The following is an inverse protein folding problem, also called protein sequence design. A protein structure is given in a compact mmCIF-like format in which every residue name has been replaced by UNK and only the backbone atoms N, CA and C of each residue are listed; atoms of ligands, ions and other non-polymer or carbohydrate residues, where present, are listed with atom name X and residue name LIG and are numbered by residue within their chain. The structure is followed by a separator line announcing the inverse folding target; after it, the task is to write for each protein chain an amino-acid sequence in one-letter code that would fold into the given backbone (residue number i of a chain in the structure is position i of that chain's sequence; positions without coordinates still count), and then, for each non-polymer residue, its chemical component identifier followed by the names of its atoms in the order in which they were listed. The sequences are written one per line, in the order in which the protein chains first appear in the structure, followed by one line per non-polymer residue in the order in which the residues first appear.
data_IF_187409849964
#
_entry.id   IF_187409849964
#
_cell.length_a   1.000
_cell.length_b   1.000
_cell.length_c   1.000
_cell.angle_alpha   90.00
_cell.angle_beta   90.00
_cell.angle_gamma   90.00
#
_symmetry.space_group_name_H-M   'P 1'
#
loop_
_entity.id
_entity.type
_entity.pdbx_description
1 polymer ?
#
# COMPACT_ATOMS: atom_id res chain seq x y z
N UNK A 1 20.03 -27.29 -6.53
CA UNK A 1 18.65 -27.22 -5.86
C UNK A 1 18.41 -26.24 -5.54
N UNK A 2 17.05 -25.66 -6.19
CA UNK A 2 16.74 -24.62 -6.30
C UNK A 2 16.00 -24.09 -4.95
N UNK A 3 16.21 -23.21 -4.08
CA UNK A 3 15.49 -22.92 -2.87
C UNK A 3 14.54 -22.32 -3.18
N UNK A 4 13.46 -23.01 -2.69
CA UNK A 4 12.16 -21.78 -3.26
C UNK A 4 11.87 -21.18 -1.96
N UNK A 5 11.94 -19.96 -1.65
CA UNK A 5 11.65 -19.16 -0.31
C UNK A 5 10.38 -18.90 -0.66
N UNK A 6 9.97 -19.84 0.03
CA UNK A 6 8.22 -19.82 0.73
C UNK A 6 7.91 -18.54 1.29
N UNK A 7 7.14 -17.42 0.41
CA UNK A 7 6.28 -17.02 0.74
C UNK A 7 5.24 -16.93 2.16
N UNK A 8 6.58 -16.65 3.38
CA UNK A 8 4.94 -16.58 4.40
C UNK A 8 3.80 -16.26 4.27
N UNK A 9 3.03 -17.07 4.04
CA UNK A 9 1.34 -16.82 3.61
C UNK A 9 1.11 -16.40 4.81
N UNK A 10 0.90 -15.13 5.01
CA UNK A 10 0.38 -14.54 6.48
C UNK A 10 -0.72 -14.15 6.04
N UNK A 11 -2.17 -14.64 6.64
CA UNK A 11 -3.39 -14.41 6.75
C UNK A 11 -3.51 -13.07 7.17
N UNK A 12 -4.54 -12.11 6.76
CA UNK A 12 -5.30 -11.55 7.71
C UNK A 12 -6.62 -10.98 7.52
N UNK A 13 -7.34 -11.22 8.21
CA UNK A 13 -8.72 -10.83 9.12
C UNK A 13 -8.72 -9.28 8.83
N UNK A 14 -10.30 -9.46 8.07
CA UNK A 14 -10.20 -8.20 7.42
C UNK A 14 -11.42 -7.68 9.10
N UNK A 15 -10.97 -7.03 9.87
CA UNK A 15 -11.14 -7.05 11.17
C UNK A 15 -12.11 -5.58 11.36
N UNK A 16 -13.15 -5.68 11.69
CA UNK A 16 -14.48 -4.50 11.39
C UNK A 16 -15.82 -4.82 10.82
N UNK A 17 -15.31 -5.99 9.61
CA UNK A 17 -16.38 -6.87 8.75
C UNK A 17 -17.13 -8.17 9.48
N UNK A 18 -18.58 -8.01 9.40
CA UNK A 18 -19.38 -8.51 10.01
C UNK A 18 -20.04 -9.43 9.49
N UNK A 19 -21.44 -10.50 10.35
CA UNK A 19 -22.20 -11.18 9.35
C UNK A 19 -23.25 -9.75 8.66
N UNK A 20 -23.81 -9.09 9.57
CA UNK A 20 -24.74 -7.78 9.16
C UNK A 20 -24.04 -6.98 8.29
N UNK A 21 -22.54 -7.10 7.67
CA UNK A 21 -22.37 -6.20 6.63
C UNK A 21 -22.85 -7.28 5.44
N UNK A 22 -22.38 -8.50 5.86
CA UNK A 22 -22.37 -9.73 4.39
C UNK A 22 -23.63 -9.78 4.10
N UNK A 23 -24.65 -9.69 5.11
CA UNK A 23 -26.29 -9.71 5.08
C UNK A 23 -26.25 -8.95 3.98
N UNK A 24 -26.10 -7.35 3.98
CA UNK A 24 -26.79 -6.34 3.43
C UNK A 24 -25.79 -6.51 2.17
N UNK A 25 -24.91 -6.82 2.38
CA UNK A 25 -24.50 -6.87 0.51
C UNK A 25 -25.32 -8.59 -0.38
N UNK A 26 -25.40 -9.27 0.94
CA UNK A 26 -25.68 -10.55 -0.01
C UNK A 26 -27.27 -9.75 -0.28
N UNK A 27 -27.98 -8.79 -0.05
CA UNK A 27 -29.91 -8.57 0.05
C UNK A 27 -29.27 -7.67 -1.12
N UNK A 28 -28.65 -6.63 -1.15
CA UNK A 28 -28.52 -5.43 -2.54
C UNK A 28 -27.74 -5.87 -3.61
N UNK A 29 -26.68 -6.96 -3.62
CA UNK A 29 -25.59 -6.64 -4.26
C UNK A 29 -25.75 -7.72 -5.04
N UNK A 30 -26.28 -9.23 -4.07
CA UNK A 30 -26.23 -10.61 -4.81
C UNK A 30 -26.94 -10.83 -6.01
N UNK A 31 -28.11 -10.55 -6.36
CA UNK A 31 -29.29 -10.37 -7.19
C UNK A 31 -28.19 -9.80 -8.78
N UNK A 32 -26.96 -9.33 -8.87
CA UNK A 32 -26.12 -8.87 -10.20
C UNK A 32 -24.83 -9.47 -10.13
N UNK A 33 -24.54 -9.98 -9.03
CA UNK A 33 -22.64 -10.01 -8.46
C UNK A 33 -22.98 -11.18 -7.76
N UNK A 34 -23.34 -12.64 -8.58
CA UNK A 34 -23.55 -14.00 -8.02
C UNK A 34 -22.67 -14.97 -9.13
N UNK A 35 -22.34 -16.49 -8.92
CA UNK A 35 -22.20 -17.23 -9.91
C UNK A 35 -22.45 -16.86 -11.24
N UNK A 36 -24.05 -17.04 -11.40
CA UNK A 36 -25.00 -16.79 -12.69
C UNK A 36 -24.93 -15.59 -13.28
N UNK A 37 -24.69 -14.61 -12.31
CA UNK A 37 -24.66 -13.53 -13.50
C UNK A 37 -23.71 -12.85 -12.61
N UNK A 38 -22.73 -11.91 -13.34
CA UNK A 38 -21.44 -11.47 -12.30
C UNK A 38 -21.53 -10.22 -13.43
N UNK A 39 -22.13 -9.40 -13.23
CA UNK A 39 -21.98 -8.14 -13.93
C UNK A 39 -20.37 -7.19 -13.15
N UNK A 40 -19.89 -6.66 -14.33
CA UNK A 40 -18.39 -6.31 -14.03
C UNK A 40 -17.35 -7.08 -13.69
N UNK A 41 -17.76 -8.63 -14.17
CA UNK A 41 -16.74 -9.37 -13.57
C UNK A 41 -16.22 -9.49 -12.44
N UNK A 42 -17.18 -9.27 -11.44
CA UNK A 42 -17.45 -9.34 -9.91
C UNK A 42 -18.08 -10.24 -9.08
N UNK A 43 -17.66 -10.91 -8.47
CA UNK A 43 -18.50 -11.65 -7.61
C UNK A 43 -18.46 -11.71 -6.14
N UNK A 44 -19.52 -11.28 -5.52
CA UNK A 44 -20.05 -11.10 -3.92
C UNK A 44 -19.49 -12.34 -2.77
N UNK A 45 -20.17 -13.58 -3.60
CA UNK A 45 -19.82 -15.13 -3.00
C UNK A 45 -18.77 -15.69 -2.83
N UNK A 46 -17.47 -14.58 -3.98
CA UNK A 46 -16.07 -15.22 -3.34
C UNK A 46 -15.41 -13.91 -2.80
N UNK A 47 -15.88 -13.29 -1.87
CA UNK A 47 -15.37 -12.35 -1.21
C UNK A 47 -14.86 -13.03 0.49
N UNK A 48 -13.71 -13.08 0.47
CA UNK A 48 -13.32 -13.56 1.63
C UNK A 48 -13.13 -12.71 2.95
N UNK A 49 -13.25 -12.59 3.81
CA UNK A 49 -13.05 -12.25 5.03
C UNK A 49 -11.52 -12.04 5.83
N UNK A 50 -10.89 -13.28 5.00
CA UNK A 50 -9.13 -13.79 5.37
C UNK A 50 -8.64 -13.26 3.81
N UNK A 51 -7.96 -12.26 4.01
CA UNK A 51 -7.25 -11.59 2.98
C UNK A 51 -5.74 -12.91 3.16
N UNK A 52 -5.42 -13.07 1.70
CA UNK A 52 -4.25 -13.65 1.62
C UNK A 52 -3.25 -13.06 1.07
N UNK A 53 -3.95 -12.75 -0.19
CA UNK A 53 -3.22 -11.63 -1.73
C UNK A 53 -3.48 -10.59 -1.45
N UNK A 54 -3.00 -9.50 -2.28
CA UNK A 54 -3.37 -8.15 -2.56
C UNK A 54 -4.67 -8.48 -3.35
N UNK A 55 -4.80 -9.54 -4.04
CA UNK A 55 -6.18 -9.50 -5.06
C UNK A 55 -7.26 -9.33 -3.76
N UNK A 56 -7.30 -10.41 -2.70
CA UNK A 56 -8.24 -10.08 -1.75
C UNK A 56 -8.37 -8.40 -1.27
N UNK A 57 -7.71 -7.74 -1.21
CA UNK A 57 -7.73 -6.62 -0.96
C UNK A 57 -8.34 -5.35 -1.78
N UNK A 58 -8.10 -5.79 -2.92
CA UNK A 58 -8.46 -5.16 -4.16
C UNK A 58 -9.88 -5.68 -4.24
N UNK A 59 -10.36 -6.47 -4.26
CA UNK A 59 -11.58 -6.79 -4.29
C UNK A 59 -12.63 -5.92 -3.19
N UNK A 60 -12.09 -5.77 -1.91
CA UNK A 60 -12.99 -5.07 -0.84
C UNK A 60 -12.49 -3.75 -1.09
N UNK A 61 -11.58 -2.94 -1.42
CA UNK A 61 -11.56 -2.03 -2.35
C UNK A 61 -12.54 -1.71 -3.64
N UNK A 62 -12.47 -2.65 -4.30
CA UNK A 62 -13.89 -1.83 -5.04
C UNK A 62 -15.02 -2.13 -5.11
N UNK A 63 -15.52 -2.62 -3.88
CA UNK A 63 -16.75 -2.61 -3.18
C UNK A 63 -16.91 -0.96 -2.34
N UNK A 64 -15.71 -0.65 -1.38
CA UNK A 64 -15.78 0.46 -0.55
C UNK A 64 -16.03 1.43 -1.63
N UNK A 65 -15.49 1.40 -3.13
CA UNK A 65 -15.25 2.37 -3.99
C UNK A 65 -16.63 2.92 -4.42
N UNK A 66 -17.21 1.66 -4.89
CA UNK A 66 -18.59 1.57 -5.77
C UNK A 66 -19.87 2.09 -4.65
N UNK A 67 -19.89 1.63 -3.39
CA UNK A 67 -20.43 1.86 -2.62
C UNK A 67 -20.48 3.78 -2.19
N UNK A 68 -19.12 4.24 -1.85
CA UNK A 68 -18.74 6.10 -1.83
C UNK A 68 -19.28 6.83 -2.60
N UNK A 69 -18.67 6.21 -4.26
CA UNK A 69 -18.96 6.58 -5.46
C UNK A 69 -20.71 6.84 -5.72
N UNK A 70 -21.46 5.82 -5.05
CA UNK A 70 -23.08 5.58 -4.93
C UNK A 70 -23.36 5.04 -6.83
N UNK A 71 -22.46 3.99 -7.35
CA UNK A 71 -22.59 3.40 -8.56
C UNK A 71 -23.27 2.30 -8.13
N UNK A 72 -22.87 1.66 -6.86
CA UNK A 72 -23.86 0.40 -5.94
C UNK A 72 -24.90 0.66 -5.29
N UNK A 73 -25.97 0.19 -4.89
CA UNK A 73 -26.58 -0.51 -5.84
C UNK A 73 -27.00 0.66 -7.22
N UNK A 74 -27.03 0.20 -8.37
CA UNK A 74 -27.91 1.03 -9.91
C UNK A 74 -29.03 1.31 -9.17
N UNK A 75 -28.99 2.70 -9.58
CA UNK A 75 -30.75 3.44 -9.79
C UNK A 75 -32.21 2.56 -9.62
N UNK A 76 -31.93 1.23 -10.59
CA UNK A 76 -32.84 1.22 -10.54
C UNK A 76 -33.00 -0.02 -9.80
N UNK A 77 -32.14 -0.28 -9.03
CA UNK A 77 -32.24 -1.51 -7.72
C UNK A 77 -32.27 -1.12 -6.37
N UNK A 78 -32.99 -1.79 -5.43
CA UNK A 78 -33.37 -1.41 -4.18
C UNK A 78 -31.93 -0.89 -3.65
N UNK A 79 -31.73 0.45 -3.06
CA UNK A 79 -30.75 0.88 -2.18
C UNK A 79 -30.52 0.59 -1.29
N UNK A 80 -29.22 0.38 -0.68
CA UNK A 80 -28.59 0.41 0.73
C UNK A 80 -29.17 1.63 1.61
N UNK A 81 -30.13 1.21 2.91
CA UNK A 81 -30.37 2.14 3.95
C UNK A 81 -29.42 3.38 4.21
N UNK A 82 -29.55 4.46 4.14
CA UNK A 82 -28.38 5.36 4.48
C UNK A 82 -27.64 5.09 5.60
N UNK A 83 -28.28 4.75 6.65
CA UNK A 83 -27.46 4.73 7.55
C UNK A 83 -26.92 3.49 7.84
N UNK A 84 -26.93 2.42 7.40
CA UNK A 84 -26.34 0.70 7.45
C UNK A 84 -25.07 1.07 6.11
N UNK A 85 -25.69 2.00 4.95
CA UNK A 85 -24.51 2.22 4.01
C UNK A 85 -23.54 2.88 4.88
N UNK A 86 -23.61 4.23 5.53
CA UNK A 86 -23.05 4.87 6.11
C UNK A 86 -22.04 3.82 7.09
N UNK A 87 -22.34 3.25 7.76
CA UNK A 87 -21.93 2.39 8.86
C UNK A 87 -20.94 1.19 8.55
N UNK A 88 -21.97 0.36 7.13
CA UNK A 88 -21.00 -0.23 6.35
C UNK A 88 -19.30 0.06 5.63
N UNK A 89 -19.55 1.46 5.03
CA UNK A 89 -18.48 2.31 4.67
C UNK A 89 -17.43 3.07 5.89
N UNK A 90 -17.82 3.26 7.01
CA UNK A 90 -17.24 3.14 7.65
C UNK A 90 -16.11 2.38 8.25
N UNK A 91 -17.06 1.02 8.46
CA UNK A 91 -16.14 -0.08 9.57
C UNK A 91 -15.42 -0.39 8.07
N UNK A 92 -16.06 -0.35 6.74
CA UNK A 92 -14.98 -1.00 5.73
C UNK A 92 -13.57 -0.07 5.58
N UNK A 93 -13.63 1.08 5.76
CA UNK A 93 -12.67 1.82 5.69
C UNK A 93 -11.53 1.60 6.14
N UNK A 94 -12.14 1.92 8.09
CA UNK A 94 -11.27 1.62 9.02
C UNK A 94 -10.32 -0.07 8.78
N UNK A 95 -11.36 -0.80 8.24
CA UNK A 95 -10.85 -1.94 8.08
C UNK A 95 -9.52 -2.20 6.92
N UNK A 96 -9.75 -1.69 5.82
CA UNK A 96 -9.24 -1.62 5.03
C UNK A 96 -7.46 -0.47 5.42
N UNK A 97 -7.88 0.65 6.36
CA UNK A 97 -6.90 0.99 6.77
C UNK A 97 -5.70 0.31 7.52
N UNK A 98 -6.56 -0.22 8.33
CA UNK A 98 -5.48 -1.41 9.35
C UNK A 98 -5.07 -2.63 8.76
N UNK A 99 -6.12 -2.79 7.65
CA UNK A 99 -5.12 -4.12 6.66
C UNK A 99 -3.70 -3.77 5.95
N UNK A 100 -3.99 -2.35 5.36
CA UNK A 100 -3.08 -2.11 4.68
C UNK A 100 -1.89 -1.88 5.82
N UNK A 101 -1.86 -1.57 6.96
CA UNK A 101 -0.33 -1.35 7.74
C UNK A 101 -0.43 -2.59 7.68
N UNK A 102 -1.17 -3.88 8.31
CA UNK A 102 -0.78 -4.97 8.38
C UNK A 102 0.11 -5.68 6.53
N UNK A 103 -0.30 -5.17 5.69
CA UNK A 103 0.41 -5.93 4.98
C UNK A 103 1.58 -4.87 3.89
N UNK A 104 1.50 -3.57 4.55
CA UNK A 104 2.59 -2.53 4.25
C UNK A 104 4.15 -3.66 4.98
N UNK A 105 3.81 -4.04 6.12
CA UNK A 105 4.85 -4.38 6.57
C UNK A 105 6.04 -5.56 5.90
N UNK A 106 5.42 -5.81 4.76
CA UNK A 106 5.96 -7.31 3.78
C UNK A 106 7.34 -5.90 2.79
N UNK A 107 6.64 -5.05 2.82
CA UNK A 107 7.57 -4.48 1.78
C UNK A 107 9.35 -4.27 2.31
N UNK A 108 9.43 -4.17 3.76
CA UNK A 108 10.50 -3.57 3.91
C UNK A 108 10.20 -2.31 4.77
N UNK A 109 10.63 -1.43 5.08
CA UNK A 109 10.66 -0.07 5.74
C UNK A 109 11.30 0.21 4.53
N UNK A 110 10.88 1.12 3.80
CA UNK A 110 11.36 1.86 2.22
C UNK A 110 12.13 3.10 3.92
N UNK A 111 13.39 2.57 3.48
CA UNK A 111 15.07 3.37 4.01
C UNK A 111 14.96 4.65 3.18
N UNK A 112 14.96 5.76 4.02
CA UNK A 112 14.14 7.17 3.30
C UNK A 112 16.40 7.13 2.55
N UNK A 113 16.47 6.64 1.74
CA UNK A 113 17.90 6.69 1.24
C UNK A 113 18.42 7.86 0.72
N UNK A 114 19.43 8.64 0.86
CA UNK A 114 20.56 9.45 0.74
C UNK A 114 20.55 9.50 -0.86
N UNK A 115 21.04 10.83 -1.26
CA UNK A 115 22.06 10.97 -2.33
C UNK A 115 23.06 10.03 -2.23
N UNK A 116 23.47 9.84 -3.53
CA UNK A 116 24.82 9.30 -3.18
C UNK A 116 25.80 10.67 -3.57
N UNK A 117 27.39 10.57 -3.36
CA UNK A 117 28.31 11.34 -3.53
C UNK A 117 28.18 12.23 -4.70
N UNK A 118 28.42 11.16 -6.09
CA UNK A 118 27.86 11.55 -7.22
C UNK A 118 26.51 12.36 -7.48
N UNK A 119 25.14 12.12 -7.24
CA UNK A 119 24.14 12.78 -7.41
C UNK A 119 24.45 13.87 -6.67
N UNK A 120 24.78 13.50 -5.47
CA UNK A 120 24.73 14.98 -4.38
C UNK A 120 25.79 16.15 -4.91
N UNK A 121 26.78 15.89 -5.43
CA UNK A 121 27.67 16.78 -5.89
C UNK A 121 26.99 17.22 -7.37
N UNK A 122 26.53 16.63 -7.94
CA UNK A 122 25.51 16.85 -9.30
C UNK A 122 24.64 17.99 -9.17
N UNK A 123 23.47 17.64 -7.79
CA UNK A 123 22.54 17.87 -7.45
C UNK A 123 23.03 19.64 -7.26
N UNK A 124 23.80 19.69 -6.07
CA UNK A 124 24.63 21.19 -5.63
C UNK A 124 24.84 22.17 -6.93
N UNK A 125 25.85 21.55 -7.83
CA UNK A 125 26.21 22.29 -9.14
C UNK A 125 24.94 22.54 -9.95
N UNK A 126 23.94 21.56 -9.92
CA UNK A 126 22.97 22.07 -11.11
C UNK A 126 21.79 23.49 -9.93
N UNK A 127 21.65 22.58 -8.91
CA UNK A 127 20.59 23.61 -8.50
C UNK A 127 21.44 25.39 -7.93
N UNK A 128 22.42 25.29 -7.25
CA UNK A 128 22.94 26.10 -6.90
C UNK A 128 24.32 26.79 -7.25
N UNK A 129 25.24 26.05 -8.33
CA UNK A 129 26.21 26.49 -9.27
C UNK A 129 27.40 26.17 -8.07
N UNK A 130 27.61 25.16 -6.91
CA UNK A 130 28.15 25.24 -6.39
C UNK A 130 29.03 24.15 -6.70
N UNK A 131 30.08 24.11 -6.58
CA UNK A 131 31.56 22.81 -6.77
C UNK A 131 31.78 22.24 -5.24
N UNK A 132 31.56 21.43 -4.98
CA UNK A 132 32.16 21.10 -3.48
C UNK A 132 32.85 19.48 -3.58
N UNK A 133 33.93 19.28 -3.15
CA UNK A 133 34.45 18.15 -2.96
C UNK A 133 34.28 17.19 -1.88
N UNK A 134 32.98 16.64 -2.48
CA UNK A 134 32.71 15.45 -1.85
C UNK A 134 33.00 14.13 -1.45
N UNK A 135 34.65 14.39 -1.64
CA UNK A 135 35.21 12.82 -0.92
C UNK A 135 35.77 13.65 0.11
N UNK A 136 35.42 13.95 0.86
CA UNK A 136 35.13 14.26 2.68
C UNK A 136 33.66 13.39 3.37
N UNK A 137 32.93 13.45 2.21
CA UNK A 137 30.99 12.80 2.79
C UNK A 137 31.84 11.05 3.23
N UNK A 138 30.97 10.34 4.19
CA UNK A 138 31.01 8.90 3.85
C UNK A 138 30.81 8.24 2.84
N UNK A 139 31.63 6.99 2.49
CA UNK A 139 31.29 6.49 1.09
C UNK A 139 30.22 5.82 1.11
N UNK A 140 29.59 5.60 -0.35
CA UNK A 140 28.36 5.24 -0.59
C UNK A 140 28.88 3.64 -0.63
N UNK A 141 28.06 2.94 0.85
CA UNK A 141 28.43 1.55 1.00
C UNK A 141 27.44 1.12 -0.59
N UNK A 142 27.47 0.13 -1.35
CA UNK A 142 26.67 -0.46 -2.31
C UNK A 142 26.59 -1.73 -2.13
N UNK A 143 25.80 -2.78 -2.62
CA UNK A 143 25.82 -4.10 -2.43
C UNK A 143 26.26 -4.75 -4.03
N UNK A 144 27.91 -4.55 -4.45
CA UNK A 144 27.97 -4.64 -6.17
C UNK A 144 29.04 -3.72 -6.62
N UNK A 145 28.46 -3.70 -7.65
CA UNK A 145 29.02 -2.39 -8.58
C UNK A 145 28.03 -1.34 -8.76
N UNK A 146 27.29 -1.15 -8.04
CA UNK A 146 26.11 0.03 -8.12
C UNK A 146 26.27 1.18 -6.80
N UNK A 147 26.60 1.97 -6.50
CA UNK A 147 26.03 3.41 -5.93
C UNK A 147 24.70 3.78 -5.94
N UNK A 148 24.03 2.88 -6.68
CA UNK A 148 22.45 3.71 -6.33
C UNK A 148 21.33 2.55 -5.01
N UNK A 149 21.94 1.82 -4.42
CA UNK A 149 21.65 0.79 -3.97
C UNK A 149 20.69 1.50 -2.56
N UNK A 150 19.35 1.94 -2.52
CA UNK A 150 18.22 2.45 -1.43
C UNK A 150 18.45 1.91 -0.14
N UNK A 151 18.93 0.41 -0.11
CA UNK A 151 19.23 0.02 1.21
C UNK A 151 20.40 -0.12 1.98
N UNK A 152 21.46 0.47 1.04
CA UNK A 152 22.94 0.84 1.73
C UNK A 152 22.70 2.34 1.82
N UNK A 153 22.20 3.07 1.30
CA UNK A 153 22.02 4.14 1.86
C UNK A 153 21.35 5.47 2.72
N UNK A 154 21.65 4.38 3.79
CA UNK A 154 21.16 4.85 4.99
C UNK A 154 21.81 5.99 5.47
N UNK A 155 21.03 7.48 6.25
CA UNK A 155 21.60 8.19 7.18
C UNK A 155 22.08 7.98 8.87
N UNK A 156 22.88 8.73 8.90
CA UNK A 156 23.87 7.74 10.55
C UNK A 156 23.52 9.87 11.29
N UNK A 157 23.82 9.51 12.61
CA UNK A 157 24.02 11.18 12.91
C UNK A 157 25.57 11.83 12.63
N UNK A 158 26.35 10.72 12.58
CA UNK A 158 27.98 11.20 11.82
C UNK A 158 27.70 11.63 10.86
N UNK A 159 27.31 11.09 9.77
CA UNK A 159 27.01 11.37 8.01
C UNK A 159 26.47 12.57 8.01
N UNK A 160 25.50 12.84 9.24
CA UNK A 160 24.66 14.51 9.32
C UNK A 160 25.76 15.77 9.49
N UNK A 161 26.64 15.00 10.42
CA UNK A 161 27.84 16.03 11.09
C UNK A 161 28.45 16.51 9.95
N UNK A 162 28.70 14.91 9.24
CA UNK A 162 29.91 15.80 8.26
C UNK A 162 29.03 16.87 6.49
N UNK A 163 27.97 16.56 7.06
CA UNK A 163 27.43 16.86 5.69
C UNK A 163 27.15 18.81 6.12
N UNK A 164 26.91 18.95 7.58
CA UNK A 164 26.78 20.07 8.06
C UNK A 164 28.25 21.00 8.32
N UNK A 165 29.43 20.06 8.40
CA UNK A 165 30.91 20.67 8.54
C UNK A 165 31.13 21.48 7.09
N UNK A 166 30.65 20.18 5.62
CA UNK A 166 30.73 20.54 4.36
C UNK A 166 30.13 22.24 4.08
N UNK A 167 29.19 21.89 4.81
CA UNK A 167 28.31 23.31 4.12
C UNK A 167 28.55 24.86 5.07
N UNK A 168 29.75 24.88 5.59
CA UNK A 168 30.00 25.64 6.65
C UNK A 168 31.63 26.40 5.62
#
# INVERSE_FOLDING_TARGET
MTAMVGASETSHALSGINSRHLDLLNTHCASCHNEKKSKGKFRIDELSLTIQTTNDAERWQKVLNALNAGEMPPEDEEQVPPLEKADLVDDLGLAMVTLRKKMSDRHGAIAMSRLNRREYRNTLRELLGVEINVSQLPPDHGLGNYDTSGSSLYISSNQIESYLELGR
#
